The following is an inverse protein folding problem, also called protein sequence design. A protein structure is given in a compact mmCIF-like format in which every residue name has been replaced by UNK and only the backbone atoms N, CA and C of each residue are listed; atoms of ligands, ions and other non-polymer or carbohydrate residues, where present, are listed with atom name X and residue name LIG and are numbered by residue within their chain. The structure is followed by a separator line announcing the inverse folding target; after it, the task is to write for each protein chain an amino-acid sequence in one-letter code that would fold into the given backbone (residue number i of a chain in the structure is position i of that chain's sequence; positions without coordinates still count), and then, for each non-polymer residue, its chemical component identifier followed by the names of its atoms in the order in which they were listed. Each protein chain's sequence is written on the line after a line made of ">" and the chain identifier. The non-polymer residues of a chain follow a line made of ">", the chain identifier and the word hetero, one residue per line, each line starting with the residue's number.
data_IF_542287848299
#
_entry.id   IF_542287848299
#
_cell.length_a   1.000
_cell.length_b   1.000
_cell.length_c   1.000
_cell.angle_alpha   90.00
_cell.angle_beta   90.00
_cell.angle_gamma   90.00
#
_symmetry.space_group_name_H-M   'P 1'
#
loop_
_entity.id
_entity.type
_entity.pdbx_description
1 polymer ?
#
# COMPACT_ATOMS: atom_id res chain seq x y z
N UNK A 1 -10.72 13.48 24.54
CA UNK A 1 -9.79 12.64 23.41
C UNK A 1 -10.14 12.55 22.14
N UNK A 2 -9.97 13.43 20.26
CA UNK A 2 -10.69 13.62 19.67
C UNK A 2 -10.77 11.72 19.19
N UNK A 3 -11.98 11.64 18.67
CA UNK A 3 -11.91 10.46 17.83
C UNK A 3 -10.94 10.34 16.33
N UNK A 4 -10.04 10.34 16.36
CA UNK A 4 -9.32 10.04 14.31
C UNK A 4 -10.74 9.18 13.79
N UNK A 5 -11.44 9.80 13.14
CA UNK A 5 -12.25 9.34 12.07
C UNK A 5 -11.28 8.72 11.34
N UNK A 6 -11.51 7.53 11.38
CA UNK A 6 -10.64 6.39 10.30
C UNK A 6 -11.89 6.84 8.66
N UNK A 7 -11.12 7.65 7.78
CA UNK A 7 -11.63 7.68 6.22
C UNK A 7 -11.59 6.21 5.89
N UNK A 8 -12.56 5.52 5.90
CA UNK A 8 -12.75 3.92 4.92
C UNK A 8 -12.79 4.55 3.57
N UNK A 9 -12.51 5.40 2.60
CA UNK A 9 -11.96 6.22 1.57
C UNK A 9 -11.25 4.78 0.72
N UNK A 10 -12.03 3.87 0.07
CA UNK A 10 -11.58 2.74 -1.23
C UNK A 10 -10.87 3.39 -2.41
N UNK A 11 -9.45 3.36 -2.16
CA UNK A 11 -8.98 3.79 -3.43
C UNK A 11 -8.90 3.05 -4.75
N UNK A 12 -8.53 2.80 -5.58
CA UNK A 12 -8.54 2.03 -6.63
C UNK A 12 -7.44 3.03 -7.90
N UNK A 13 -6.74 1.90 -8.15
CA UNK A 13 -5.32 2.36 -8.51
C UNK A 13 -5.25 1.10 -9.83
N UNK A 14 -4.81 1.53 -11.46
CA UNK A 14 -4.51 1.30 -12.46
C UNK A 14 -3.00 1.35 -12.39
N UNK A 15 -2.21 -0.26 -12.34
CA UNK A 15 -1.13 -0.66 -13.05
C UNK A 15 -0.92 -1.41 -13.68
N UNK A 16 0.00 -1.29 -13.87
CA UNK A 16 0.54 -2.49 -14.76
C UNK A 16 0.36 -4.07 -14.19
N UNK A 17 -0.28 -5.32 -15.64
CA UNK A 17 -0.50 -6.12 -14.72
C UNK A 17 0.76 -7.25 -14.69
N UNK A 18 2.13 -7.11 -14.69
CA UNK A 18 3.39 -7.47 -14.28
C UNK A 18 3.69 -7.04 -12.96
N UNK A 19 3.40 -6.04 -12.82
CA UNK A 19 4.05 -4.92 -11.87
C UNK A 19 2.81 -5.89 -10.44
N UNK A 20 1.51 -5.50 -10.90
CA UNK A 20 0.51 -6.24 -10.08
C UNK A 20 0.68 -7.57 -9.93
N UNK A 21 1.05 -8.30 -10.45
CA UNK A 21 1.29 -10.04 -10.53
C UNK A 21 2.16 -10.03 -9.27
N UNK A 22 3.43 -9.19 -9.51
CA UNK A 22 5.01 -9.40 -8.67
C UNK A 22 4.81 -8.93 -7.42
N UNK A 23 3.92 -7.49 -7.28
CA UNK A 23 3.48 -7.29 -5.43
C UNK A 23 2.70 -8.45 -5.31
N UNK A 24 1.36 -8.54 -5.68
CA UNK A 24 0.89 -9.28 -5.12
C UNK A 24 1.38 -10.74 -4.59
N UNK A 25 2.33 -11.45 -5.29
CA UNK A 25 2.78 -12.57 -4.87
C UNK A 25 4.15 -12.22 -3.50
N UNK A 26 4.67 -11.57 -3.70
CA UNK A 26 5.19 -10.97 -2.52
C UNK A 26 4.57 -10.58 -1.21
N UNK A 27 3.51 -9.92 -1.42
CA UNK A 27 2.55 -9.68 -0.28
C UNK A 27 2.27 -11.47 -0.25
N UNK A 28 1.48 -11.93 -0.89
CA UNK A 28 1.55 -13.48 -0.33
C UNK A 28 2.18 -14.03 0.42
N UNK A 29 3.54 -14.30 -0.30
CA UNK A 29 4.43 -14.70 0.30
C UNK A 29 5.09 -14.32 1.72
N UNK A 30 4.54 -12.73 1.95
CA UNK A 30 5.04 -12.23 2.84
C UNK A 30 3.86 -12.10 4.33
N UNK A 31 2.69 -12.63 3.74
CA UNK A 31 1.15 -12.80 4.36
C UNK A 31 0.72 -11.20 5.06
N UNK A 32 1.09 -10.14 3.39
CA UNK A 32 1.00 -9.15 4.33
C UNK A 32 0.02 -8.65 3.08
N UNK A 33 -1.26 -7.48 3.44
CA UNK A 33 -1.96 -7.38 2.34
C UNK A 33 -1.32 -6.31 1.49
N UNK A 34 -2.07 -6.17 0.27
CA UNK A 34 -1.40 -5.00 -1.10
C UNK A 34 -1.54 -3.59 -0.33
N UNK A 35 -2.75 -3.62 0.19
CA UNK A 35 -2.60 -1.88 0.76
C UNK A 35 -1.61 -1.59 1.77
N UNK A 36 -1.60 -2.49 2.38
CA UNK A 36 -0.49 -2.26 3.16
C UNK A 36 0.79 -1.85 3.29
N UNK A 37 1.06 -3.14 2.24
CA UNK A 37 2.09 -2.35 1.40
C UNK A 37 2.42 -1.68 0.88
N UNK A 38 1.69 -1.49 0.11
CA UNK A 38 1.29 0.44 -0.88
C UNK A 38 1.68 1.39 -0.26
N UNK A 39 0.71 1.38 1.49
CA UNK A 39 1.04 2.55 2.30
C UNK A 39 2.63 2.24 2.86
N UNK A 40 3.48 1.20 3.62
CA UNK A 40 4.50 1.25 3.28
C UNK A 40 5.29 2.26 2.60
N UNK A 41 5.43 1.47 1.30
CA UNK A 41 6.18 1.78 0.27
C UNK A 41 5.60 3.28 0.22
N UNK A 42 4.83 3.80 0.15
CA UNK A 42 4.21 5.42 -0.24
C UNK A 42 5.11 6.08 0.98
N UNK A 43 5.22 6.04 2.45
CA UNK A 43 5.66 6.40 3.36
C UNK A 43 7.00 6.29 3.20
N UNK A 44 8.07 5.03 2.80
CA UNK A 44 9.40 4.98 2.63
C UNK A 44 9.65 6.26 1.68
N UNK A 45 9.09 5.96 0.55
CA UNK A 45 8.96 7.13 -0.75
C UNK A 45 9.22 8.37 -0.10
N UNK A 46 8.45 9.17 0.19
CA UNK A 46 8.04 10.25 1.20
C UNK A 46 9.56 10.53 2.20
N UNK A 47 9.81 9.59 2.80
CA UNK A 47 11.27 9.67 3.63
C UNK A 47 12.61 10.08 2.99
N UNK A 48 12.34 9.63 1.97
CA UNK A 48 13.62 9.29 0.95
C UNK A 48 14.38 10.52 0.69
N UNK A 49 13.63 11.59 0.67
CA UNK A 49 13.63 12.82 -0.27
C UNK A 49 13.97 13.86 0.74
N UNK A 50 14.72 13.78 2.08
CA UNK A 50 15.96 14.58 2.42
C UNK A 50 17.30 14.42 2.68
#
# INVERSE_FOLDING_TARGET
>A
MPKKTVTKDKICISIDKNLHSRLKKYCDDHMIKLSTYLEYLIRKGEKGEK
#
